data_IF_214342240510
#
_entry.id   IF_214342240510
#
_cell.length_a   1.000
_cell.length_b   1.000
_cell.length_c   1.000
_cell.angle_alpha   90.00
_cell.angle_beta   90.00
_cell.angle_gamma   90.00
#
_symmetry.space_group_name_H-M   'P 1'
#
loop_
_entity.id
_entity.type
_entity.pdbx_description
1 polymer ?
#
# COMPACT_ATOMS: atom_id res chain seq x y z
N UNK A 1 -31.06 34.03 -5.71
CA UNK A 1 -31.56 32.85 -6.16
C UNK A 1 -30.56 31.51 -5.54
N UNK A 2 -31.78 31.11 -4.93
CA UNK A 2 -31.28 29.97 -3.97
C UNK A 2 -30.73 29.02 -4.00
N UNK A 3 -29.06 29.16 -3.87
CA UNK A 3 -28.08 27.82 -4.22
C UNK A 3 -28.61 26.36 -3.31
N UNK A 4 -29.84 26.47 -3.15
CA UNK A 4 -30.01 25.13 -2.52
C UNK A 4 -29.91 23.71 -3.10
N UNK A 5 -28.92 22.90 -2.17
CA UNK A 5 -28.44 21.56 -3.12
C UNK A 5 -29.76 20.54 -3.79
N UNK A 6 -30.12 20.93 -5.08
CA UNK A 6 -31.23 19.88 -5.34
C UNK A 6 -30.59 18.55 -5.53
N UNK A 7 -31.53 17.74 -4.98
CA UNK A 7 -31.16 15.88 -5.72
C UNK A 7 -31.27 15.89 -6.67
N UNK A 8 -30.18 15.14 -7.34
CA UNK A 8 -30.71 14.68 -8.49
C UNK A 8 -31.55 13.79 -8.94
N UNK A 9 -31.84 14.23 -10.62
CA UNK A 9 -32.86 13.20 -10.91
C UNK A 9 -32.26 11.89 -10.76
N UNK A 10 -33.26 10.63 -10.90
CA UNK A 10 -32.82 8.96 -10.75
C UNK A 10 -31.76 8.67 -11.94
N UNK A 11 -31.94 8.82 -12.96
CA UNK A 11 -31.12 9.14 -14.50
C UNK A 11 -29.54 9.76 -13.72
N UNK A 12 -29.74 10.69 -14.01
CA UNK A 12 -28.52 11.89 -13.22
C UNK A 12 -27.60 10.80 -11.89
N UNK A 13 -28.41 10.22 -11.29
CA UNK A 13 -27.85 9.62 -9.91
C UNK A 13 -27.11 8.02 -10.46
N UNK A 14 -27.90 7.52 -11.37
CA UNK A 14 -27.10 6.40 -11.78
C UNK A 14 -25.96 6.31 -12.93
N UNK A 15 -25.74 7.54 -13.70
CA UNK A 15 -24.77 7.86 -14.18
C UNK A 15 -23.78 8.26 -13.52
N UNK A 16 -23.88 9.07 -12.19
CA UNK A 16 -22.69 9.12 -11.44
C UNK A 16 -22.46 7.82 -10.30
N UNK A 17 -23.19 6.92 -10.18
CA UNK A 17 -22.73 5.64 -9.71
C UNK A 17 -21.85 5.15 -10.56
N UNK A 18 -22.49 4.80 -11.86
CA UNK A 18 -21.68 3.95 -13.07
C UNK A 18 -20.16 4.61 -13.30
N UNK A 19 -19.96 6.22 -13.23
CA UNK A 19 -18.78 6.77 -13.19
C UNK A 19 -18.27 6.81 -11.75
N UNK A 20 -18.15 6.84 -10.71
CA UNK A 20 -17.66 6.23 -9.62
C UNK A 20 -17.45 5.02 -9.85
N UNK A 21 -17.81 3.98 -9.86
CA UNK A 21 -17.70 2.58 -10.13
C UNK A 21 -16.22 2.51 -10.90
N UNK A 22 -16.60 2.86 -12.29
CA UNK A 22 -15.65 2.72 -12.96
C UNK A 22 -14.13 3.51 -12.87
N UNK A 23 -14.24 4.51 -11.97
CA UNK A 23 -13.02 5.41 -11.36
C UNK A 23 -12.55 4.44 -10.46
N UNK A 24 -13.61 3.96 -9.12
CA UNK A 24 -13.29 2.64 -8.71
C UNK A 24 -12.46 1.34 -9.04
N UNK A 25 -12.95 0.81 -9.93
CA UNK A 25 -11.85 -0.19 -10.60
C UNK A 25 -10.73 0.36 -11.45
N UNK A 26 -10.67 1.51 -11.84
CA UNK A 26 -9.09 1.87 -12.47
C UNK A 26 -8.57 2.11 -10.93
N UNK A 27 -8.81 2.33 -10.16
CA UNK A 27 -8.01 2.61 -8.94
C UNK A 27 -7.61 0.84 -8.49
N UNK A 28 -8.19 0.02 -8.84
CA UNK A 28 -8.19 -1.29 -8.25
C UNK A 28 -6.93 -1.36 -8.86
N UNK A 29 -7.11 -1.37 -10.09
CA UNK A 29 -6.23 -2.11 -11.43
C UNK A 29 -4.48 -1.34 -10.91
N UNK A 30 -4.53 0.05 -10.34
CA UNK A 30 -3.41 0.80 -10.22
C UNK A 30 -3.01 0.26 -9.02
N UNK A 31 -3.37 -0.05 -8.04
CA UNK A 31 -3.02 0.01 -6.45
C UNK A 31 -2.30 -1.76 -6.87
N UNK A 32 -3.15 -2.64 -7.28
CA UNK A 32 -2.57 -3.84 -7.86
C UNK A 32 -1.34 -3.96 -8.64
N UNK A 33 -1.13 -3.33 -9.02
CA UNK A 33 -0.15 -2.96 -9.88
C UNK A 33 1.17 -2.30 -9.36
N UNK A 34 0.85 -1.70 -8.30
CA UNK A 34 1.95 -0.70 -7.33
C UNK A 34 2.59 -1.57 -6.28
N UNK A 35 1.46 -2.71 -5.75
CA UNK A 35 1.50 -3.82 -5.01
C UNK A 35 2.34 -4.41 -5.62
N UNK A 36 2.57 -5.16 -6.73
CA UNK A 36 3.49 -5.77 -7.50
C UNK A 36 4.91 -5.39 -8.03
N UNK A 37 4.79 -4.20 -8.13
CA UNK A 37 6.25 -3.73 -7.87
C UNK A 37 6.51 -3.13 -6.84
N UNK A 38 6.14 -2.73 -5.65
CA UNK A 38 6.65 -3.12 -4.53
C UNK A 38 7.19 -4.53 -3.81
N UNK A 39 6.94 -5.08 -4.59
CA UNK A 39 6.84 -6.81 -3.94
C UNK A 39 8.15 -7.11 -4.85
N UNK A 40 8.04 -6.73 -6.03
CA UNK A 40 9.76 -6.52 -7.18
C UNK A 40 10.79 -5.69 -6.34
N UNK A 41 10.73 -4.58 -6.03
CA UNK A 41 11.46 -3.82 -5.23
C UNK A 41 11.51 -4.72 -4.10
N UNK A 42 11.09 -5.07 -3.36
CA UNK A 42 11.72 -5.28 -1.74
C UNK A 42 12.09 -6.83 -2.54
N UNK A 43 11.96 -8.10 -3.22
CA UNK A 43 13.16 -8.62 -3.56
C UNK A 43 13.79 -8.24 -4.72
N UNK A 44 14.36 -7.25 -4.93
CA UNK A 44 15.43 -6.60 -5.67
C UNK A 44 16.31 -6.03 -4.26
N UNK A 45 15.73 -5.60 -3.34
CA UNK A 45 16.42 -4.96 -2.28
C UNK A 45 16.94 -5.82 -1.47
N UNK A 46 16.37 -7.10 -1.32
CA UNK A 46 17.03 -8.16 -0.28
C UNK A 46 18.35 -8.93 -0.53
N UNK A 47 18.23 -9.25 -2.31
CA UNK A 47 19.08 -9.69 -2.61
C UNK A 47 20.66 -8.69 -2.98
N UNK A 48 20.49 -7.24 -2.83
CA UNK A 48 21.04 -5.89 -3.03
C UNK A 48 22.17 -6.10 -1.76
N UNK A 49 23.18 -5.86 -2.23
CA UNK A 49 24.51 -5.91 -1.23
C UNK A 49 23.95 -4.91 0.07
N UNK A 50 23.27 -3.82 -0.07
CA UNK A 50 22.25 -2.85 0.94
C UNK A 50 21.39 -3.54 1.69
N UNK A 51 20.81 -4.69 0.91
CA UNK A 51 19.66 -5.43 1.90
C UNK A 51 20.43 -6.34 2.58
N UNK A 52 21.47 -7.12 2.14
CA UNK A 52 21.86 -7.81 3.03
C UNK A 52 22.79 -7.55 3.97
N UNK A 53 23.25 -6.03 3.93
CA UNK A 53 24.16 -5.40 5.26
C UNK A 53 23.27 -4.96 6.11
N UNK A 54 21.67 -4.43 6.00
CA UNK A 54 20.30 -4.22 6.73
C UNK A 54 20.21 -5.52 7.73
N UNK A 55 20.09 -6.77 6.47
CA UNK A 55 19.80 -8.18 7.27
C UNK A 55 20.94 -8.44 8.12
N UNK A 56 21.73 -8.65 8.28
CA UNK A 56 22.92 -8.83 8.85
C UNK A 56 23.43 -8.10 10.34
N UNK A 57 22.70 -6.62 9.86
CA UNK A 57 22.92 -5.43 11.03
C UNK A 57 21.59 -6.19 12.02
N UNK A 58 20.57 -6.40 11.25
CA UNK A 58 19.16 -6.97 12.21
C UNK A 58 19.32 -8.24 12.80
N UNK A 59 20.11 -9.24 12.66
CA UNK A 59 20.58 -10.48 13.10
C UNK A 59 21.50 -10.08 14.09
N UNK A 60 22.40 -9.17 14.03
CA UNK A 60 23.47 -9.07 15.06
C UNK A 60 22.22 -8.45 16.47
N UNK A 61 21.44 -7.23 16.29
CA UNK A 61 20.73 -6.78 16.80
C UNK A 61 19.97 -7.56 18.04
N UNK A 62 19.39 -8.52 17.20
CA UNK A 62 18.46 -9.59 17.73
C UNK A 62 19.23 -10.36 18.54
N UNK A 63 20.19 -10.94 18.01
CA UNK A 63 20.87 -11.47 18.68
C UNK A 63 21.70 -11.22 20.52
N UNK A 64 22.23 -9.68 20.29
CA UNK A 64 22.36 -9.40 21.42
C UNK A 64 21.55 -8.95 22.56
N UNK A 65 20.02 -8.27 21.73
CA UNK A 65 18.80 -8.43 22.89
C UNK A 65 18.70 -10.04 23.48
N UNK A 66 18.66 -10.81 22.48
CA UNK A 66 18.99 -12.48 23.04
C UNK A 66 19.62 -12.43 24.45
N UNK A 67 20.97 -12.68 23.91
CA UNK A 67 21.59 -12.57 24.83
C UNK A 67 21.95 -11.88 26.22
N UNK A 68 20.96 -10.28 26.09
CA UNK A 68 20.85 -9.58 27.44
C UNK A 68 19.45 -10.01 28.14
N UNK A 69 18.39 -11.31 27.17
CA UNK A 69 17.38 -11.14 27.88
C UNK A 69 17.80 -12.46 28.42
N UNK A 70 18.65 -13.13 28.19
CA UNK A 70 18.99 -14.64 28.97
C UNK A 70 20.02 -14.42 30.04
N UNK A 71 20.35 -13.32 30.38
CA UNK A 71 20.99 -13.44 31.79
C UNK A 71 20.21 -12.62 32.77
N UNK A 72 19.32 -12.16 32.50
CA UNK A 72 18.11 -11.75 33.87
C UNK A 72 17.65 -12.88 34.65
#
# INVERSE_FOLDING_TARGET
>A
MSNQPRIPDPETRERHIAKLKEICQRWDVLIAGLDELNAKLDADFENSPLGLLYKRRAERLANQKQASSSQL
#
